data_IF_288556588599
#
_entry.id   IF_288556588599
#
_cell.length_a   1.000
_cell.length_b   1.000
_cell.length_c   1.000
_cell.angle_alpha   90.00
_cell.angle_beta   90.00
_cell.angle_gamma   90.00
#
_symmetry.space_group_name_H-M   'P 1'
#
loop_
_entity.id
_entity.type
_entity.pdbx_description
1 polymer ?
#
# COMPACT_ATOMS: atom_id res chain seq x y z
N UNK A 1 18.56 5.81 2.80
CA UNK A 1 19.43 6.66 3.53
C UNK A 1 20.05 7.56 2.79
N UNK A 2 20.71 8.75 2.98
CA UNK A 2 21.60 9.24 1.86
C UNK A 2 22.77 10.19 3.13
N UNK A 3 23.87 10.27 2.88
CA UNK A 3 24.51 11.40 3.30
C UNK A 3 24.01 12.66 3.52
N UNK A 4 23.60 13.17 4.63
CA UNK A 4 22.90 14.68 4.66
C UNK A 4 22.06 14.49 4.12
N UNK A 5 21.10 13.26 4.62
CA UNK A 5 19.84 13.27 4.86
C UNK A 5 18.66 14.26 6.09
N UNK A 6 17.58 13.36 5.91
CA UNK A 6 16.83 13.83 7.02
C UNK A 6 15.90 14.96 6.92
N UNK A 7 15.58 15.54 7.64
CA UNK A 7 14.45 17.04 7.65
C UNK A 7 13.40 16.75 7.17
N UNK A 8 12.66 17.57 6.22
CA UNK A 8 11.41 16.92 5.91
C UNK A 8 11.36 16.92 4.43
N UNK A 9 10.41 15.87 4.13
CA UNK A 9 10.16 16.01 2.66
C UNK A 9 9.61 17.33 1.75
N UNK A 10 9.41 16.98 1.10
CA UNK A 10 8.60 18.68 -0.31
C UNK A 10 7.79 18.21 -1.13
N UNK A 11 7.00 18.52 -2.23
CA UNK A 11 5.64 18.55 -2.64
C UNK A 11 4.89 17.63 -2.37
N UNK A 12 4.40 16.57 -3.61
CA UNK A 12 3.59 16.25 -2.98
C UNK A 12 3.70 14.87 -1.98
N UNK A 13 4.78 14.47 -1.78
CA UNK A 13 5.12 13.80 -0.31
C UNK A 13 4.33 14.58 0.78
N UNK A 14 4.91 15.53 1.02
CA UNK A 14 4.54 16.08 1.77
C UNK A 14 3.29 16.59 2.37
N UNK A 15 2.58 17.24 1.21
CA UNK A 15 1.08 17.22 0.72
C UNK A 15 -0.01 16.20 1.32
N UNK A 16 0.61 14.53 0.88
CA UNK A 16 -0.42 13.86 1.79
C UNK A 16 -0.15 13.59 3.14
N UNK A 17 1.27 13.26 3.44
CA UNK A 17 1.93 13.15 4.84
C UNK A 17 0.36 13.94 5.88
N UNK A 18 0.32 15.66 4.96
CA UNK A 18 -0.13 16.20 6.00
C UNK A 18 -1.98 16.08 5.95
N UNK A 19 -2.06 15.73 4.42
CA UNK A 19 -3.61 15.00 4.62
C UNK A 19 -3.64 13.97 5.28
N UNK A 20 -2.79 13.09 5.06
CA UNK A 20 -3.18 11.38 5.99
C UNK A 20 -3.21 11.34 7.16
N UNK A 21 -1.98 12.29 7.93
CA UNK A 21 -1.46 12.45 9.35
C UNK A 21 -1.78 13.36 10.01
N UNK A 22 -2.84 14.63 9.42
CA UNK A 22 -2.98 16.02 9.93
C UNK A 22 -1.98 16.74 9.82
N UNK A 23 -0.53 16.51 9.99
CA UNK A 23 0.86 17.05 9.89
C UNK A 23 2.12 16.28 9.54
N UNK A 24 3.30 16.54 9.78
CA UNK A 24 4.74 15.97 9.62
C UNK A 24 5.30 15.76 10.79
N UNK A 25 4.86 16.32 11.43
CA UNK A 25 4.58 16.33 12.92
C UNK A 25 3.98 14.74 13.88
N UNK A 26 2.99 15.06 13.18
CA UNK A 26 1.89 14.06 13.40
C UNK A 26 2.67 12.44 13.14
N UNK A 27 2.80 12.43 11.94
CA UNK A 27 3.38 11.84 11.22
C UNK A 27 4.90 11.11 11.77
N UNK A 28 5.58 11.66 12.11
CA UNK A 28 7.10 11.49 12.47
C UNK A 28 6.84 10.91 14.13
N UNK A 29 5.87 11.50 14.57
CA UNK A 29 5.69 10.86 16.34
C UNK A 29 5.42 9.32 16.15
N UNK A 30 3.91 9.19 15.21
CA UNK A 30 3.13 7.84 14.37
C UNK A 30 4.72 6.55 14.48
N UNK A 31 5.26 6.95 12.98
CA UNK A 31 6.43 6.71 13.05
C UNK A 31 7.24 6.28 13.50
N UNK A 32 8.18 7.14 14.71
CA UNK A 32 8.87 6.75 15.69
C UNK A 32 8.10 5.90 16.52
N UNK A 33 6.81 5.90 16.85
CA UNK A 33 6.31 4.84 17.97
C UNK A 33 5.73 3.62 17.54
N UNK A 34 5.54 3.34 15.91
CA UNK A 34 5.65 2.26 15.50
C UNK A 34 7.26 1.20 15.62
N UNK A 35 8.05 2.20 15.18
CA UNK A 35 9.60 1.44 15.49
C UNK A 35 9.66 1.49 16.89
N UNK A 36 9.79 2.08 17.61
CA UNK A 36 10.08 2.45 19.14
C UNK A 36 9.30 0.65 19.50
N UNK A 37 7.73 0.98 19.67
CA UNK A 37 6.89 -0.13 19.88
C UNK A 37 6.95 -1.90 19.10
N UNK A 38 7.53 -1.77 17.92
CA UNK A 38 8.08 -3.19 17.44
C UNK A 38 8.70 -3.65 18.55
N UNK A 39 8.05 -5.03 19.33
CA UNK A 39 9.05 -6.16 20.07
C UNK A 39 9.82 -7.03 19.23
N UNK A 40 10.88 -7.30 19.53
CA UNK A 40 12.06 -7.93 19.29
C UNK A 40 12.47 -7.39 17.74
N UNK A 41 12.87 -8.10 17.48
CA UNK A 41 13.29 -8.14 15.77
C UNK A 41 12.01 -7.75 14.99
N UNK A 42 12.78 -6.82 13.63
CA UNK A 42 11.33 -6.37 12.74
C UNK A 42 11.47 -5.10 12.26
N UNK A 43 10.54 -3.88 11.40
CA UNK A 43 11.18 -2.98 10.74
C UNK A 43 9.68 -2.01 10.69
N UNK A 44 9.84 -0.68 10.98
CA UNK A 44 8.45 0.17 10.63
C UNK A 44 8.81 0.85 8.96
N UNK A 45 7.35 1.04 8.52
CA UNK A 45 7.41 1.21 7.15
C UNK A 45 6.74 2.47 7.04
N UNK A 46 6.53 3.43 6.43
CA UNK A 46 5.69 4.09 5.57
C UNK A 46 5.42 3.53 4.32
N UNK A 47 4.04 3.71 4.28
CA UNK A 47 3.72 2.93 2.85
C UNK A 47 2.40 3.62 2.12
N UNK A 48 2.25 3.34 0.96
CA UNK A 48 1.18 3.69 0.20
C UNK A 48 0.16 2.54 -0.31
N UNK A 49 -0.99 2.80 1.07
CA UNK A 49 -2.64 1.54 0.52
C UNK A 49 -3.25 1.90 -0.89
N UNK A 50 -2.57 1.98 -2.00
CA UNK A 50 -3.37 2.10 -3.27
C UNK A 50 -4.61 0.99 -2.94
N UNK A 51 -4.93 -0.46 -2.88
CA UNK A 51 -6.07 -0.84 -2.85
C UNK A 51 -6.49 -1.74 -2.06
N UNK A 52 -7.30 -2.40 -1.23
CA UNK A 52 -7.45 -3.37 -0.37
C UNK A 52 -7.38 -4.57 -1.20
N UNK A 53 -6.28 -5.68 -0.46
CA UNK A 53 -6.17 -6.63 -1.06
C UNK A 53 -7.16 -7.75 -0.44
N UNK A 54 -8.36 -7.72 -1.57
CA UNK A 54 -9.49 -8.31 -1.43
C UNK A 54 -9.29 -10.59 -1.86
N UNK A 55 -8.60 -10.91 -0.45
CA UNK A 55 -7.57 -12.51 -0.53
C UNK A 55 -8.24 -13.23 0.82
N UNK A 56 -9.63 -14.10 0.16
CA UNK A 56 -10.12 -14.46 1.70
C UNK A 56 -9.21 -14.88 2.87
N UNK A 57 -7.86 -15.27 2.70
CA UNK A 57 -6.74 -15.49 3.41
C UNK A 57 -6.01 -14.56 4.11
N UNK A 58 -6.25 -13.16 3.24
CA UNK A 58 -5.17 -12.62 3.72
C UNK A 58 -5.41 -11.34 5.06
N UNK A 59 -4.69 -11.94 6.00
CA UNK A 59 -4.70 -10.60 7.42
C UNK A 59 -4.24 -9.57 7.07
N UNK A 60 -5.03 -8.79 6.90
CA UNK A 60 -4.08 -6.95 6.37
C UNK A 60 -4.53 -6.47 8.05
N UNK A 61 -3.23 -5.73 8.59
CA UNK A 61 -2.89 -5.36 10.19
C UNK A 61 -3.76 -4.24 9.86
N UNK A 62 -4.00 -3.28 8.60
CA UNK A 62 -5.36 -2.62 9.03
C UNK A 62 -6.01 -2.27 7.85
N UNK A 63 -7.15 -2.95 8.48
CA UNK A 63 -8.33 -3.44 7.58
C UNK A 63 -9.69 -1.92 7.14
N UNK A 64 -8.64 -0.92 7.41
CA UNK A 64 -9.44 0.53 6.66
C UNK A 64 -10.19 0.37 5.60
N UNK A 65 -11.36 0.46 5.14
CA UNK A 65 -12.10 0.97 3.90
C UNK A 65 -11.34 2.08 2.91
N UNK A 66 -10.82 2.86 3.49
CA UNK A 66 -9.83 4.05 3.07
C UNK A 66 -8.35 3.66 2.02
N UNK A 67 -8.83 3.87 0.94
CA UNK A 67 -7.62 3.67 -0.27
C UNK A 67 -7.22 5.07 -0.79
N UNK A 68 -5.76 4.72 -1.48
CA UNK A 68 -5.02 5.77 -1.66
C UNK A 68 -4.60 6.27 -0.66
N UNK A 69 -4.09 5.96 0.06
CA UNK A 69 -3.81 6.40 1.30
C UNK A 69 -1.92 6.43 1.98
N UNK A 70 -1.42 7.33 2.67
CA UNK A 70 -0.36 6.45 3.27
C UNK A 70 -0.62 6.25 4.79
N UNK A 71 0.09 5.02 5.29
CA UNK A 71 -0.23 4.51 6.44
C UNK A 71 1.15 3.79 6.99
N UNK A 72 1.37 4.14 8.58
CA UNK A 72 2.15 3.75 9.53
C UNK A 72 2.58 1.92 9.98
N UNK A 73 3.55 1.22 9.48
CA UNK A 73 2.92 -0.19 10.06
C UNK A 73 4.19 -0.98 10.50
N UNK A 74 4.52 -1.43 11.28
CA UNK A 74 5.30 -2.11 12.03
C UNK A 74 4.66 -3.85 11.36
N UNK A 75 6.80 -4.52 11.60
CA UNK A 75 6.22 -5.79 10.74
C UNK A 75 7.16 -6.59 11.75
N UNK A 76 7.10 -7.85 11.87
CA UNK A 76 7.80 -8.39 12.74
C UNK A 76 8.80 -9.23 11.82
N UNK A 77 10.26 -9.27 12.08
CA UNK A 77 11.17 -10.13 11.36
C UNK A 77 11.37 -10.03 9.96
N UNK A 78 11.10 -11.15 9.21
CA UNK A 78 11.23 -10.33 7.63
C UNK A 78 9.86 -10.50 7.12
N UNK A 79 8.82 -10.04 7.68
CA UNK A 79 7.38 -10.02 7.22
C UNK A 79 7.57 -7.92 6.31
N UNK A 80 7.07 -8.28 5.61
CA UNK A 80 7.35 -6.65 4.73
C UNK A 80 6.06 -6.42 4.11
N UNK A 81 5.65 -4.72 3.57
CA UNK A 81 4.30 -4.91 3.58
C UNK A 81 3.74 -5.36 2.16
N UNK A 82 4.33 -5.88 1.46
CA UNK A 82 4.37 -6.44 -0.09
C UNK A 82 2.78 -7.65 0.23
N UNK A 83 3.28 -8.20 1.31
CA UNK A 83 2.48 -9.12 1.66
C UNK A 83 1.09 -8.51 1.78
N UNK A 84 1.10 -7.27 1.85
CA UNK A 84 -0.47 -7.11 2.13
C UNK A 84 -0.96 -6.16 0.62
N UNK A 85 0.18 -6.00 -0.51
CA UNK A 85 -0.12 -5.29 -0.97
C UNK A 85 -0.06 -4.07 -1.07
N UNK A 86 0.82 -3.70 0.13
CA UNK A 86 1.12 -2.24 -0.19
C UNK A 86 2.43 -1.83 -0.40
N UNK A 87 2.34 -0.36 -1.28
CA UNK A 87 3.78 0.01 -1.74
C UNK A 87 4.76 0.51 -0.61
N UNK A 88 5.50 -0.02 -0.35
CA UNK A 88 6.61 0.29 0.90
C UNK A 88 7.56 1.30 0.04
N UNK A 89 7.62 2.60 1.05
CA UNK A 89 7.95 4.14 0.74
C UNK A 89 8.91 4.21 1.61
N UNK A 90 9.36 4.23 3.25
CA UNK A 90 10.34 4.71 3.90
C UNK A 90 10.25 3.01 5.04
N UNK A 91 11.39 2.43 5.14
CA UNK A 91 11.41 1.69 6.20
C UNK A 91 12.44 1.75 7.05
N UNK A 92 12.45 1.53 8.64
CA UNK A 92 13.91 1.58 9.54
C UNK A 92 13.68 0.52 9.52
N UNK A 93 15.16 -0.23 10.07
CA UNK A 93 15.32 -1.50 10.73
C UNK A 93 15.36 -1.48 11.94
N UNK A 94 14.65 -2.10 12.86
CA UNK A 94 15.00 -2.18 14.14
C UNK A 94 15.05 -3.27 14.98
N UNK A 95 15.86 -4.01 14.07
CA UNK A 95 16.63 -5.74 14.75
C UNK A 95 17.83 -4.73 15.31
N UNK A 96 18.53 -5.25 16.59
CA UNK A 96 19.37 -4.86 17.64
C UNK A 96 21.28 -4.52 16.63
N UNK A 97 20.87 -5.55 15.79
CA UNK A 97 22.29 -5.55 14.97
C UNK A 97 22.61 -4.38 14.03
N UNK A 98 21.28 -3.52 13.65
CA UNK A 98 21.13 -2.21 12.51
C UNK A 98 21.67 -1.65 13.62
N UNK A 99 21.58 -1.03 14.78
CA UNK A 99 21.58 0.07 15.96
C UNK A 99 22.91 -0.10 17.20
N UNK A 100 23.10 -1.46 17.84
CA UNK A 100 23.54 -2.04 18.80
C UNK A 100 25.26 -1.46 18.73
N UNK A 101 25.45 -0.64 17.78
CA UNK A 101 27.00 -0.62 17.87
C UNK A 101 27.47 0.72 18.18
N UNK A 102 26.60 1.52 17.27
CA UNK A 102 26.76 3.01 17.91
C UNK A 102 25.41 3.68 18.89
N UNK A 103 24.50 2.74 18.98
CA UNK A 103 23.24 3.02 20.31
C UNK A 103 23.02 1.84 21.67
N UNK A 104 23.30 0.99 21.21
CA UNK A 104 23.22 0.00 22.04
C UNK A 104 21.44 -0.56 22.67
N UNK A 105 21.09 -0.10 23.42
CA UNK A 105 19.71 -0.18 24.26
C UNK A 105 19.04 1.05 24.10
N UNK A 106 19.77 1.82 23.21
CA UNK A 106 18.95 3.10 23.18
C UNK A 106 18.44 3.31 21.39
N UNK A 107 17.68 2.33 21.28
CA UNK A 107 16.63 2.24 19.96
C UNK A 107 15.88 3.56 19.77
N UNK A 108 14.94 4.47 20.44
CA UNK A 108 14.67 5.81 20.13
C UNK A 108 15.80 6.69 19.87
N UNK A 109 16.96 7.15 20.38
CA UNK A 109 18.19 7.75 20.04
C UNK A 109 18.21 7.46 18.80
N UNK A 110 18.76 5.88 18.29
CA UNK A 110 19.13 5.70 16.87
C UNK A 110 17.64 6.35 15.90
N UNK A 111 16.23 5.72 16.21
CA UNK A 111 15.03 6.00 14.81
C UNK A 111 15.09 7.86 15.04
N UNK A 112 15.03 8.61 16.45
CA UNK A 112 15.09 9.95 15.66
C UNK A 112 16.87 10.48 15.00
N UNK A 113 17.57 9.86 15.31
CA UNK A 113 19.14 10.46 14.41
C UNK A 113 18.61 9.60 12.80
N UNK A 114 18.33 8.85 12.61
CA UNK A 114 17.81 8.42 11.18
C UNK A 114 16.42 9.11 10.72
N UNK A 115 15.75 9.77 11.38
CA UNK A 115 14.45 10.26 10.72
C UNK A 115 15.17 11.72 10.22
N UNK A 116 16.13 12.19 11.96
CA UNK A 116 16.39 13.68 11.45
C UNK A 116 17.57 13.70 10.54
N UNK A 117 18.16 12.60 9.90
CA UNK A 117 20.12 12.87 9.80
C UNK A 117 19.99 11.81 8.33
N UNK A 118 19.40 10.86 8.06
CA UNK A 118 19.85 10.02 7.36
C UNK A 118 18.45 9.27 6.39
N UNK A 119 17.37 9.89 6.58
CA UNK A 119 16.44 9.56 5.44
C UNK A 119 16.13 10.48 4.11
N UNK A 120 16.32 9.58 2.97
CA UNK A 120 16.57 10.16 1.77
C UNK A 120 14.98 10.30 1.27
N UNK A 121 14.30 11.30 1.43
CA UNK A 121 13.11 12.47 1.12
C UNK A 121 12.85 12.03 -0.54
N UNK A 122 13.86 12.09 -0.86
CA UNK A 122 14.07 12.01 -2.87
C UNK A 122 13.61 10.53 -3.21
N UNK A 123 14.46 9.97 -2.11
CA UNK A 123 13.82 8.23 -2.98
C UNK A 123 12.54 8.06 -2.41
N UNK A 124 11.71 8.42 -1.17
CA UNK A 124 10.65 8.62 -0.54
C UNK A 124 9.74 8.69 -1.96
N UNK A 125 9.88 9.80 -2.13
CA UNK A 125 8.79 11.05 -2.79
C UNK A 125 8.72 9.89 -4.30
N UNK A 126 10.34 9.47 -5.03
CA UNK A 126 10.02 8.30 -6.19
C UNK A 126 9.37 7.15 -5.91
N UNK A 127 9.51 6.73 -4.83
CA UNK A 127 8.84 5.71 -4.50
C UNK A 127 7.63 5.59 -4.66
N UNK A 128 6.95 6.98 -4.06
CA UNK A 128 5.32 7.05 -4.22
C UNK A 128 4.78 7.33 -5.80
N UNK A 129 5.59 7.99 -6.24
CA UNK A 129 5.25 8.22 -7.54
C UNK A 129 5.11 7.03 -8.58
N UNK A 130 6.40 6.52 -8.13
CA UNK A 130 5.79 4.62 -8.97
C UNK A 130 4.52 3.96 -8.30
N UNK A 131 4.78 3.90 -6.85
CA UNK A 131 3.12 3.21 -6.43
C UNK A 131 1.93 3.67 -6.69
N UNK A 132 2.08 5.24 -7.48
CA UNK A 132 0.76 6.07 -7.68
C UNK A 132 0.27 5.44 -9.17
N UNK A 133 1.32 5.17 -9.95
CA UNK A 133 1.34 5.39 -11.15
C UNK A 133 1.01 3.52 -11.64
N UNK A 134 1.55 2.60 -10.69
CA UNK A 134 1.00 1.33 -10.49
C UNK A 134 -0.21 1.19 -10.16
N UNK A 135 -0.57 1.84 -9.27
CA UNK A 135 -1.85 1.67 -8.98
C UNK A 135 -3.11 1.89 -9.64
N UNK A 136 -2.11 3.46 -10.88
CA UNK A 136 -3.80 3.23 -11.68
C UNK A 136 -3.60 2.15 -13.09
N UNK A 137 -2.40 2.12 -13.18
CA UNK A 137 -2.17 1.34 -14.33
C UNK A 137 -3.28 -0.53 -13.68
N UNK A 138 -3.19 -0.71 -12.90
CA UNK A 138 -3.81 -2.06 -12.26
C UNK A 138 -5.10 -1.53 -12.40
N UNK A 139 -5.74 -0.21 -11.88
CA UNK A 139 -7.12 0.27 -11.75
C UNK A 139 -7.58 -0.07 -13.40
N UNK A 140 -6.69 0.40 -14.28
CA UNK A 140 -6.99 0.48 -15.86
C UNK A 140 -7.30 -0.89 -15.88
N UNK A 141 -6.52 -1.89 -15.84
CA UNK A 141 -6.68 -3.32 -16.02
C UNK A 141 -7.58 -4.02 -15.27
N UNK A 142 -8.22 -3.60 -14.66
CA UNK A 142 -8.81 -4.01 -13.59
C UNK A 142 -10.76 -3.69 -14.54
N UNK A 143 -10.80 -2.36 -14.47
CA UNK A 143 -11.65 -2.00 -15.38
C UNK A 143 -11.89 -2.32 -16.81
N UNK A 144 -10.93 -2.89 -17.52
CA UNK A 144 -10.94 -3.72 -19.09
C UNK A 144 -11.23 -4.59 -19.00
N UNK A 145 -10.49 -5.52 -17.53
CA UNK A 145 -10.78 -7.12 -17.71
C UNK A 145 -12.56 -7.08 -17.19
N UNK A 146 -13.29 -5.93 -16.30
CA UNK A 146 -14.64 -6.12 -16.07
C UNK A 146 -15.28 -5.73 -17.44
N UNK A 147 -14.93 -5.12 -18.26
CA UNK A 147 -15.74 -5.04 -19.20
C UNK A 147 -15.98 -6.06 -20.32
N UNK A 148 -14.34 -6.97 -20.55
CA UNK A 148 -14.52 -8.05 -21.06
C UNK A 148 -15.53 -9.12 -20.74
N UNK A 149 -15.45 -9.34 -18.95
CA UNK A 149 -16.49 -10.24 -18.42
C UNK A 149 -17.65 -9.88 -18.89
N UNK A 150 -18.05 -9.06 -19.03
CA UNK A 150 -19.28 -7.70 -19.29
C UNK A 150 -19.80 -8.25 -20.49
N UNK A 151 -19.03 -7.77 -21.65
CA UNK A 151 -19.31 -8.38 -22.92
C UNK A 151 -18.80 -9.95 -23.37
N UNK A 152 -18.60 -10.90 -22.35
CA UNK A 152 -18.80 -12.04 -22.72
C UNK A 152 -20.01 -13.04 -22.42
N UNK A 153 -20.43 -11.95 -21.14
CA UNK A 153 -21.66 -12.61 -20.34
C UNK A 153 -22.95 -11.86 -21.48
N UNK A 154 -22.67 -11.02 -21.79
CA UNK A 154 -23.89 -10.34 -22.82
C UNK A 154 -23.53 -11.36 -24.09
N UNK A 155 -22.69 -11.96 -24.50
CA UNK A 155 -22.50 -12.61 -26.00
C UNK A 155 -23.23 -14.20 -25.33
N UNK A 156 -22.87 -14.65 -24.41
CA UNK A 156 -23.43 -16.05 -23.73
C UNK A 156 -25.18 -15.88 -23.63
N UNK A 157 -25.37 -14.40 -22.49
CA UNK A 157 -26.64 -14.14 -22.76
C UNK A 157 -27.63 -14.32 -23.61
N UNK A 158 -27.03 -13.54 -25.33
CA UNK A 158 -27.63 -13.08 -26.28
C UNK A 158 -28.25 -14.75 -27.38
N UNK A 159 -27.15 -15.29 -26.96
CA UNK A 159 -26.61 -16.62 -27.34
C UNK A 159 -28.01 -17.28 -26.95
N UNK A 160 -28.22 -17.85 -25.56
CA UNK A 160 -29.10 -18.40 -24.84
C UNK A 160 -30.62 -17.77 -25.22
N UNK A 161 -30.60 -16.24 -25.39
CA UNK A 161 -32.03 -15.91 -25.98
C UNK A 161 -32.92 -16.09 -27.02
N UNK A 162 -31.59 -16.44 -28.28
CA UNK A 162 -31.39 -16.90 -29.96
C UNK A 162 -32.06 -18.31 -30.01
N UNK A 163 -31.73 -18.98 -28.93
CA UNK A 163 -32.08 -20.50 -28.87
C UNK A 163 -33.10 -20.31 -27.95
N UNK A 164 -33.98 -19.87 -27.42
CA UNK A 164 -35.24 -19.94 -26.80
C UNK A 164 -36.18 -19.18 -28.06
N UNK A 165 -35.82 -18.05 -28.50
CA UNK A 165 -36.85 -17.80 -29.34
C UNK A 165 -37.47 -18.93 -30.68
N UNK A 166 -36.25 -19.94 -31.21
CA UNK A 166 -36.50 -21.02 -32.23
C UNK A 166 -37.57 -22.10 -32.06
N UNK A 167 -37.98 -22.35 -30.99
CA UNK A 167 -38.63 -22.93 -30.15
C UNK A 167 -39.98 -22.93 -30.23
N UNK A 168 -40.72 -21.80 -30.95
CA UNK A 168 -41.90 -20.81 -30.48
C UNK A 168 -43.34 -20.99 -31.87
N UNK A 169 -42.57 -21.62 -32.81
CA UNK A 169 -43.31 -21.59 -34.10
C UNK A 169 -43.57 -22.93 -34.60
N UNK A 170 -43.90 -23.63 -34.65
CA UNK A 170 -44.66 -24.93 -34.83
C UNK A 170 -45.93 -25.52 -34.01
N UNK A 171 -47.26 -25.02 -34.48
CA UNK A 171 -48.24 -25.22 -34.06
C UNK A 171 -49.35 -24.44 -34.42
N UNK A 172 -49.97 -24.39 -35.38
CA UNK A 172 -51.10 -23.56 -35.98
C UNK A 172 -51.16 -24.49 -37.93
N UNK A 173 -52.06 -25.74 -38.02
CA UNK A 173 -53.06 -24.83 -38.89
C UNK A 173 -53.85 -26.33 -39.12
N UNK A 174 -54.90 -26.74 -39.00
CA UNK A 174 -55.97 -27.75 -39.53
C UNK A 174 -55.75 -28.99 -39.88
#
# INVERSE_FOLDING_TARGET
MKPGGGGKPSGELLQMIERDFGSFERFLSEFKSAASTQFGSGWAWLCYKANRLDVDNAVNPFPSDEDKKLIVVKSPNAVNPLVWDYSPLLTIDVWEHAYYLDFQNRRPDYISVFMDKLVSWEAVSRRLEIAKARAAEREVEEEMKKREEEEEQESDGEAVEMYLDSDADDSETD
#
